data_IF_970304439629
#
_entry.id   IF_970304439629
#
_cell.length_a   1.000
_cell.length_b   1.000
_cell.length_c   1.000
_cell.angle_alpha   90.00
_cell.angle_beta   90.00
_cell.angle_gamma   90.00
#
_symmetry.space_group_name_H-M   'P 1'
#
loop_
_entity.id
_entity.type
_entity.pdbx_description
1 polymer ?
#
# COMPACT_ATOMS: atom_id res chain seq x y z
N UNK A 1 -17.48 -31.28 -46.54
CA UNK A 1 -18.06 -31.26 -45.48
C UNK A 1 -16.98 -30.22 -44.69
N UNK A 2 -15.69 -31.54 -44.73
CA UNK A 2 -14.44 -31.26 -43.80
C UNK A 2 -13.62 -29.86 -43.96
N UNK A 3 -13.59 -29.13 -45.11
CA UNK A 3 -13.22 -27.57 -45.36
C UNK A 3 -14.00 -26.83 -44.49
N UNK A 4 -15.47 -26.79 -44.74
CA UNK A 4 -16.29 -25.64 -44.24
C UNK A 4 -15.90 -26.04 -42.69
N UNK A 5 -15.55 -26.62 -41.65
CA UNK A 5 -15.66 -26.82 -40.06
C UNK A 5 -14.20 -26.17 -40.14
N UNK A 6 -13.27 -26.25 -40.97
CA UNK A 6 -11.50 -26.39 -40.41
C UNK A 6 -11.52 -24.38 -40.60
N UNK A 7 -12.59 -23.86 -41.90
CA UNK A 7 -12.44 -22.40 -41.71
C UNK A 7 -13.57 -21.61 -40.54
N UNK A 8 -14.42 -22.47 -40.24
CA UNK A 8 -15.24 -21.88 -38.64
C UNK A 8 -14.42 -21.81 -37.49
N UNK A 9 -13.36 -22.82 -37.83
CA UNK A 9 -12.27 -23.24 -36.42
C UNK A 9 -11.65 -22.05 -36.54
N UNK A 10 -10.91 -21.82 -37.42
CA UNK A 10 -9.86 -20.86 -38.01
C UNK A 10 -10.60 -19.29 -37.42
N UNK A 11 -11.70 -19.20 -38.11
CA UNK A 11 -12.56 -17.48 -37.69
C UNK A 11 -12.45 -17.45 -36.03
N UNK A 12 -13.39 -18.30 -35.74
CA UNK A 12 -13.45 -18.40 -34.31
C UNK A 12 -11.91 -18.36 -33.46
N UNK A 13 -11.20 -18.97 -33.79
CA UNK A 13 -9.49 -18.73 -33.01
C UNK A 13 -9.53 -17.25 -32.87
N UNK A 14 -9.32 -16.89 -34.73
CA UNK A 14 -9.33 -15.65 -34.48
C UNK A 14 -9.76 -14.56 -33.84
N UNK A 15 -11.55 -14.51 -33.70
CA UNK A 15 -11.73 -13.37 -33.26
C UNK A 15 -11.41 -13.53 -31.31
N UNK A 16 -11.79 -15.25 -31.22
CA UNK A 16 -10.93 -15.44 -29.55
C UNK A 16 -9.43 -14.65 -29.59
N UNK A 17 -8.42 -14.91 -30.01
CA UNK A 17 -7.38 -14.01 -29.62
C UNK A 17 -7.53 -12.55 -29.75
N UNK A 18 -8.38 -11.81 -30.84
CA UNK A 18 -8.73 -10.19 -30.82
C UNK A 18 -8.90 -10.32 -29.40
N UNK A 19 -10.28 -10.69 -28.90
CA UNK A 19 -10.57 -10.77 -27.95
C UNK A 19 -9.81 -10.02 -26.63
N UNK A 20 -8.93 -11.17 -26.58
CA UNK A 20 -7.73 -11.73 -25.77
C UNK A 20 -6.99 -10.06 -25.68
N UNK A 21 -6.40 -9.78 -27.16
CA UNK A 21 -5.18 -9.19 -27.28
C UNK A 21 -6.20 -7.70 -26.98
N UNK A 22 -7.69 -7.29 -27.52
CA UNK A 22 -8.44 -6.14 -26.84
C UNK A 22 -8.35 -5.76 -25.17
N UNK A 23 -8.45 -7.09 -24.33
CA UNK A 23 -8.43 -7.05 -23.19
C UNK A 23 -6.91 -6.64 -22.44
N UNK A 24 -5.49 -7.37 -22.80
CA UNK A 24 -4.60 -7.21 -22.84
C UNK A 24 -4.48 -5.59 -22.92
N UNK A 25 -4.87 -5.03 -23.89
CA UNK A 25 -4.29 -3.87 -24.43
C UNK A 25 -5.02 -2.76 -23.60
N UNK A 26 -6.45 -2.96 -23.07
CA UNK A 26 -7.16 -2.07 -22.10
C UNK A 26 -6.58 -2.26 -21.21
N UNK A 27 -6.44 -3.49 -20.59
CA UNK A 27 -5.53 -3.09 -19.38
C UNK A 27 -4.20 -2.68 -18.63
N UNK A 28 -3.26 -2.85 -20.37
CA UNK A 28 -2.09 -1.89 -19.90
C UNK A 28 -2.14 -0.36 -19.97
N UNK A 29 -3.49 0.07 -20.81
CA UNK A 29 -3.93 1.44 -20.45
C UNK A 29 -4.56 1.94 -19.73
N UNK A 30 -5.16 0.78 -19.00
CA UNK A 30 -6.10 1.46 -17.95
C UNK A 30 -5.00 1.67 -16.25
N UNK A 31 -4.17 0.63 -16.32
CA UNK A 31 -3.12 0.96 -15.34
C UNK A 31 -2.21 2.14 -14.91
N UNK A 32 -1.76 2.98 -16.22
CA UNK A 32 -1.55 4.12 -15.68
C UNK A 32 -2.41 5.03 -14.92
N UNK A 33 -3.55 4.44 -15.20
CA UNK A 33 -4.38 5.67 -14.65
C UNK A 33 -4.96 5.71 -12.87
N UNK A 34 -4.22 4.58 -12.38
CA UNK A 34 -4.03 4.28 -11.05
C UNK A 34 -3.64 5.85 -10.22
N UNK A 35 -4.41 6.65 -9.10
CA UNK A 35 -3.97 7.82 -9.00
C UNK A 35 -2.72 7.22 -7.76
N UNK A 36 -1.74 8.27 -8.13
CA UNK A 36 -0.52 8.12 -7.09
C UNK A 36 -1.31 8.63 -5.80
N UNK A 37 -1.00 7.62 -4.93
CA UNK A 37 -1.09 7.31 -3.32
C UNK A 37 -0.77 8.91 -2.80
N UNK A 38 -1.47 9.95 -2.34
CA UNK A 38 -1.08 10.57 -1.07
C UNK A 38 -0.32 10.42 -0.40
N UNK A 39 0.92 10.86 -0.36
CA UNK A 39 1.47 10.54 1.63
C UNK A 39 0.44 11.29 2.50
N UNK A 40 0.55 10.49 3.74
CA UNK A 40 -0.06 10.56 4.80
C UNK A 40 0.72 10.70 6.07
N UNK A 41 0.07 12.00 6.80
CA UNK A 41 1.34 12.10 7.99
C UNK A 41 0.67 11.18 9.49
N UNK A 42 1.10 10.47 9.94
CA UNK A 42 0.76 9.81 10.54
C UNK A 42 1.12 10.73 12.08
N UNK A 43 0.65 10.51 13.55
CA UNK A 43 0.91 11.37 14.90
C UNK A 43 1.15 10.24 15.93
N UNK A 44 3.04 10.18 16.59
CA UNK A 44 2.96 9.31 17.68
C UNK A 44 2.89 10.76 18.79
N UNK A 45 1.96 10.62 20.33
CA UNK A 45 2.95 11.71 21.62
C UNK A 45 3.63 10.66 21.47
N UNK A 46 5.01 11.57 22.24
CA UNK A 46 5.56 11.39 23.32
C UNK A 46 4.73 11.92 24.75
N UNK A 47 4.99 10.99 25.89
CA UNK A 47 4.69 11.57 27.28
C UNK A 47 5.86 10.81 28.22
N UNK A 48 5.88 10.80 29.11
CA UNK A 48 6.58 10.23 30.41
C UNK A 48 6.54 8.94 30.25
N UNK A 49 7.75 8.67 29.38
CA UNK A 49 8.17 6.78 29.27
C UNK A 49 7.54 6.16 28.24
N UNK A 50 6.42 6.73 27.59
CA UNK A 50 5.78 5.94 26.42
C UNK A 50 5.90 6.94 25.45
N UNK A 51 5.73 6.21 23.69
CA UNK A 51 5.14 6.16 22.71
C UNK A 51 3.32 6.06 22.47
N UNK A 52 2.51 6.95 22.04
CA UNK A 52 1.40 6.54 21.86
C UNK A 52 0.37 7.23 20.52
N UNK A 53 0.55 6.33 19.80
CA UNK A 53 0.48 4.65 19.82
C UNK A 53 2.04 4.27 19.41
N UNK A 54 2.01 3.41 20.56
CA UNK A 54 3.26 1.83 20.57
C UNK A 54 3.66 1.45 19.32
N UNK A 55 2.79 0.81 18.29
CA UNK A 55 2.54 0.73 17.25
C UNK A 55 2.11 1.37 16.16
N UNK A 56 2.64 1.90 15.18
CA UNK A 56 2.26 2.73 13.97
C UNK A 56 1.99 2.11 12.89
N UNK A 57 1.41 1.72 12.38
CA UNK A 57 1.18 1.31 10.66
C UNK A 57 1.14 2.19 9.77
N UNK A 58 1.85 2.49 8.55
CA UNK A 58 2.21 3.76 7.94
C UNK A 58 2.23 3.24 6.31
N UNK A 59 1.54 3.00 5.32
CA UNK A 59 2.40 2.92 3.87
C UNK A 59 3.95 3.36 3.84
N UNK A 60 4.77 2.98 2.45
CA UNK A 60 6.03 3.06 2.08
C UNK A 60 5.64 4.65 1.51
N UNK A 61 6.71 5.40 1.92
CA UNK A 61 6.60 6.72 2.11
C UNK A 61 6.12 7.89 2.97
N UNK A 62 5.15 7.82 3.53
CA UNK A 62 4.34 8.04 4.42
C UNK A 62 5.12 9.12 5.32
N UNK A 63 4.75 9.55 6.32
CA UNK A 63 5.38 10.96 6.93
C UNK A 63 5.01 10.47 8.59
N UNK A 64 5.66 10.93 9.42
CA UNK A 64 5.66 10.71 11.27
C UNK A 64 6.13 11.58 11.40
N UNK A 65 5.16 12.48 12.42
CA UNK A 65 5.65 13.65 13.52
C UNK A 65 5.01 13.27 14.76
N UNK A 66 6.23 13.43 15.54
CA UNK A 66 6.16 13.06 17.40
C UNK A 66 5.98 14.80 17.81
N UNK A 67 4.93 14.45 19.14
CA UNK A 67 4.33 15.44 19.81
C UNK A 67 4.61 15.11 21.06
N UNK A 68 5.30 15.83 21.65
CA UNK A 68 5.82 16.09 22.96
C UNK A 68 4.91 16.55 23.72
N UNK A 69 3.70 15.31 24.77
CA UNK A 69 2.69 16.29 25.85
C UNK A 69 3.17 16.27 26.82
N UNK A 70 4.98 15.67 27.40
CA UNK A 70 5.72 15.05 28.30
C UNK A 70 6.11 16.62 29.06
N UNK A 71 6.92 16.64 30.18
CA UNK A 71 7.69 17.44 30.64
C UNK A 71 8.95 17.67 30.80
N UNK A 72 9.44 16.53 30.32
CA UNK A 72 10.86 15.91 29.86
C UNK A 72 11.41 15.90 28.24
N UNK A 73 12.57 16.20 27.75
CA UNK A 73 12.54 16.19 26.77
C UNK A 73 12.74 15.00 25.84
N UNK A 74 12.52 14.75 24.92
CA UNK A 74 12.23 12.83 24.35
C UNK A 74 13.23 12.95 23.10
N UNK A 75 13.28 11.46 22.75
CA UNK A 75 13.64 11.19 21.38
C UNK A 75 12.99 10.25 20.59
N UNK A 76 13.14 10.10 19.24
CA UNK A 76 12.67 9.27 18.30
C UNK A 76 13.58 8.63 17.82
N UNK A 77 14.48 7.79 18.32
CA UNK A 77 15.72 7.52 18.08
C UNK A 77 15.56 5.70 17.20
N UNK A 78 15.78 5.98 15.92
CA UNK A 78 15.35 4.60 14.86
C UNK A 78 16.63 3.61 15.65
N UNK A 79 16.51 2.42 15.66
CA UNK A 79 17.35 1.11 16.53
C UNK A 79 18.41 0.61 14.78
N UNK A 80 17.85 1.27 13.48
CA UNK A 80 17.83 0.47 12.04
C UNK A 80 19.04 1.87 11.39
N UNK A 81 19.18 3.43 11.98
CA UNK A 81 19.21 3.88 11.55
C UNK A 81 18.34 4.67 10.11
N UNK A 82 17.40 4.07 10.04
CA UNK A 82 15.86 4.59 9.11
C UNK A 82 15.96 5.64 8.78
N UNK A 83 15.40 6.77 10.07
CA UNK A 83 15.46 8.10 9.99
C UNK A 83 16.84 8.56 10.79
N UNK A 84 17.03 9.47 11.18
CA UNK A 84 18.21 10.55 11.83
C UNK A 84 17.33 10.66 13.30
N UNK A 85 17.78 10.39 14.30
CA UNK A 85 17.62 10.78 15.41
C UNK A 85 16.34 11.83 15.68
N UNK A 86 15.45 12.57 16.42
CA UNK A 86 14.55 13.33 16.36
C UNK A 86 14.71 13.39 17.67
N UNK A 87 14.49 14.90 18.43
CA UNK A 87 14.28 15.44 19.66
C UNK A 87 13.43 16.38 19.68
N UNK A 88 12.69 16.03 20.81
CA UNK A 88 11.45 16.83 20.55
C UNK A 88 11.46 17.29 22.35
N UNK A 89 11.43 18.32 22.68
CA UNK A 89 11.52 19.48 23.66
C UNK A 89 10.01 19.27 23.97
N UNK A 90 10.14 19.34 25.40
CA UNK A 90 8.80 19.69 26.17
C UNK A 90 7.64 20.09 25.57
N UNK A 91 6.36 20.37 25.28
CA UNK A 91 5.16 20.78 24.54
C UNK A 91 5.53 21.09 23.09
N UNK A 92 6.43 20.87 22.72
CA UNK A 92 6.87 20.67 20.79
C UNK A 92 6.70 19.72 20.07
N UNK A 93 6.74 19.92 18.66
CA UNK A 93 6.44 19.02 17.70
C UNK A 93 7.68 18.62 17.01
N UNK A 94 8.23 17.62 16.09
CA UNK A 94 9.01 17.27 15.64
C UNK A 94 8.44 17.88 14.20
N UNK A 95 9.47 18.26 12.80
CA UNK A 95 8.54 18.05 11.84
C UNK A 95 8.76 16.93 11.36
N UNK A 96 7.76 16.86 10.40
CA UNK A 96 6.96 15.53 9.33
C UNK A 96 8.56 14.73 8.83
N UNK A 97 8.70 13.38 9.55
CA UNK A 97 9.76 12.86 8.99
C UNK A 97 9.22 11.60 8.33
N UNK A 98 10.15 11.25 6.96
CA UNK A 98 9.71 10.72 5.80
C UNK A 98 9.93 9.29 6.87
N UNK A 99 9.10 8.31 6.57
CA UNK A 99 9.13 6.75 6.63
C UNK A 99 9.93 6.14 5.79
N UNK A 100 10.12 5.10 5.28
CA UNK A 100 11.41 3.90 4.73
C UNK A 100 10.38 3.51 3.80
N UNK A 101 10.62 3.24 2.49
CA UNK A 101 10.00 3.23 1.72
C UNK A 101 9.76 1.18 1.63
N UNK A 102 10.49 0.86 1.91
CA UNK A 102 11.12 -0.56 2.32
C UNK A 102 10.04 -1.50 3.46
N UNK A 103 8.94 -2.16 3.34
CA UNK A 103 8.30 -2.56 4.03
C UNK A 103 9.52 -3.43 5.16
N UNK A 104 8.87 -3.53 6.36
CA UNK A 104 9.32 -4.18 7.61
C UNK A 104 8.79 -3.40 8.78
N UNK A 105 9.81 -3.63 9.83
CA UNK A 105 9.35 -3.31 11.15
C UNK A 105 10.31 -2.56 11.61
N UNK A 106 10.46 -1.60 12.03
CA UNK A 106 11.14 -0.54 12.59
C UNK A 106 10.78 0.35 13.75
N UNK A 107 12.20 -0.16 14.96
CA UNK A 107 11.64 0.00 16.41
C UNK A 107 12.67 1.47 16.21
N UNK A 108 12.15 1.74 17.40
CA UNK A 108 12.74 2.93 17.86
C UNK A 108 12.46 3.06 19.13
N UNK A 109 13.28 3.73 19.92
CA UNK A 109 13.60 3.98 21.41
C UNK A 109 13.95 5.72 21.57
N UNK A 110 13.75 6.28 22.99
CA UNK A 110 14.27 7.41 23.46
C UNK A 110 15.50 7.41 24.18
N UNK A 111 16.17 7.47 23.49
CA UNK A 111 18.33 7.89 23.78
C UNK A 111 18.11 8.19 25.16
N UNK A 112 17.33 8.99 25.56
CA UNK A 112 17.56 9.75 26.88
C UNK A 112 16.84 9.20 28.21
N UNK A 113 15.97 8.10 28.05
CA UNK A 113 15.54 7.39 29.14
C UNK A 113 15.84 5.66 28.75
N UNK A 114 16.33 5.04 27.81
CA UNK A 114 16.34 3.88 27.35
C UNK A 114 16.73 2.84 28.23
N UNK A 115 17.93 3.25 29.21
CA UNK A 115 18.68 2.40 30.15
C UNK A 115 17.94 2.73 31.82
N UNK A 116 17.29 3.78 31.91
CA UNK A 116 16.35 4.12 33.26
C UNK A 116 14.98 3.51 33.44
N UNK A 117 14.60 4.07 32.15
CA UNK A 117 13.09 3.02 31.97
C UNK A 117 12.56 2.17 30.48
N UNK A 118 13.01 1.17 31.49
CA UNK A 118 13.40 0.06 29.94
C UNK A 118 11.73 -0.05 29.01
N UNK A 119 10.65 0.61 29.14
CA UNK A 119 9.62 0.56 28.73
C UNK A 119 9.20 1.65 27.61
N UNK A 120 10.30 2.55 27.60
CA UNK A 120 10.06 4.14 26.00
C UNK A 120 10.72 3.69 24.77
N UNK A 121 9.78 2.61 23.98
CA UNK A 121 10.10 2.27 22.83
C UNK A 121 8.78 1.92 22.00
N UNK A 122 9.28 2.48 20.80
CA UNK A 122 7.88 1.92 19.71
C UNK A 122 8.23 1.28 18.19
N UNK A 123 7.35 1.18 17.20
CA UNK A 123 7.79 0.47 16.51
C UNK A 123 7.01 1.41 15.16
N UNK A 124 7.18 1.42 13.68
CA UNK A 124 6.82 1.71 12.47
C UNK A 124 6.97 0.53 12.09
N UNK A 125 5.34 0.51 11.52
CA UNK A 125 5.14 -0.62 10.50
C UNK A 125 4.90 -0.33 9.22
N UNK A 126 6.11 -0.26 8.44
CA UNK A 126 5.78 -0.26 7.11
C UNK A 126 5.24 -1.58 6.22
N UNK A 127 3.98 -0.96 5.75
CA UNK A 127 3.64 -2.29 5.29
C UNK A 127 2.47 -1.67 3.85
N UNK A 128 2.95 -2.67 2.71
CA UNK A 128 2.04 -2.03 1.82
C UNK A 128 0.54 -2.48 1.66
N UNK A 129 0.05 -1.55 1.36
CA UNK A 129 -1.57 -1.93 1.35
C UNK A 129 -2.23 -2.51 0.23
N UNK A 130 -2.62 -3.47 0.49
CA UNK A 130 -3.10 -4.45 -0.65
C UNK A 130 -3.81 -3.93 -1.41
N UNK A 131 -3.38 -3.22 -2.60
CA UNK A 131 -4.22 -2.49 -3.49
C UNK A 131 -5.54 -3.59 -3.72
N UNK A 132 -6.62 -2.90 -3.22
CA UNK A 132 -7.78 -2.99 -2.98
C UNK A 132 -8.49 -2.97 -4.53
N UNK A 133 -8.20 -3.91 -5.02
CA UNK A 133 -9.19 -4.41 -6.60
C UNK A 133 -10.85 -3.43 -6.22
N UNK A 134 -10.96 -2.16 -6.41
CA UNK A 134 -12.24 -1.42 -6.30
C UNK A 134 -13.06 -2.13 -6.69
N UNK A 135 -14.16 -3.17 -5.88
CA UNK A 135 -15.18 -3.59 -6.26
C UNK A 135 -15.77 -3.86 -7.56
N UNK A 136 -15.70 -2.66 -8.23
CA UNK A 136 -15.97 -2.17 -9.73
C UNK A 136 -15.21 -3.07 -10.57
N UNK A 137 -13.93 -3.01 -10.24
CA UNK A 137 -13.24 -3.67 -11.37
C UNK A 137 -13.50 -5.18 -11.55
N UNK A 138 -13.59 -5.65 -10.39
CA UNK A 138 -13.67 -6.96 -10.06
C UNK A 138 -15.35 -7.61 -11.12
N UNK A 139 -16.59 -6.14 -10.49
CA UNK A 139 -17.93 -6.58 -11.60
C UNK A 139 -17.51 -5.98 -12.66
N UNK A 140 -16.79 -5.51 -13.67
CA UNK A 140 -16.30 -5.39 -15.03
C UNK A 140 -15.96 -6.57 -15.59
N UNK A 141 -14.82 -7.07 -14.83
CA UNK A 141 -14.18 -8.04 -15.29
C UNK A 141 -15.06 -9.18 -15.42
N UNK A 142 -15.94 -9.49 -14.20
CA UNK A 142 -16.93 -10.73 -14.20
C UNK A 142 -17.94 -10.67 -15.45
N UNK A 143 -18.92 -9.20 -15.39
CA UNK A 143 -19.43 -8.96 -16.68
C UNK A 143 -18.66 -9.10 -17.92
N UNK A 144 -18.08 -9.38 -18.00
CA UNK A 144 -17.04 -9.08 -19.61
C UNK A 144 -17.05 -10.65 -20.06
N UNK A 145 -16.14 -11.28 -18.62
CA UNK A 145 -16.75 -12.88 -18.72
C UNK A 145 -17.89 -14.03 -19.04
N UNK A 146 -18.50 -13.13 -18.39
CA UNK A 146 -20.07 -13.61 -18.40
C UNK A 146 -20.76 -13.43 -20.06
N UNK A 147 -20.15 -11.65 -20.18
CA UNK A 147 -21.01 -12.10 -21.78
C UNK A 147 -19.94 -12.58 -22.91
N UNK A 148 -19.19 -12.78 -22.73
CA UNK A 148 -18.35 -13.68 -23.56
C UNK A 148 -18.06 -14.95 -23.83
N UNK A 149 -18.81 -15.36 -22.30
CA UNK A 149 -19.33 -16.74 -22.26
C UNK A 149 -20.70 -17.20 -23.08
N UNK A 150 -21.61 -16.26 -22.58
CA UNK A 150 -22.93 -15.97 -23.32
C UNK A 150 -22.70 -15.81 -24.96
N UNK A 151 -21.72 -15.28 -25.44
CA UNK A 151 -21.17 -15.32 -27.03
C UNK A 151 -20.86 -16.60 -27.45
N UNK A 152 -19.95 -17.48 -26.93
CA UNK A 152 -19.73 -18.47 -27.52
C UNK A 152 -20.51 -19.65 -27.27
N UNK A 153 -22.01 -19.32 -26.48
CA UNK A 153 -22.66 -20.43 -26.11
C UNK A 153 -23.90 -20.26 -27.74
N UNK A 154 -24.01 -19.19 -27.49
CA UNK A 154 -24.78 -18.65 -29.26
C UNK A 154 -24.51 -18.77 -30.16
N UNK A 155 -22.78 -19.09 -30.60
CA UNK A 155 -22.85 -19.21 -31.59
C UNK A 155 -22.86 -20.61 -32.06
N UNK A 156 -22.92 -21.70 -31.18
CA UNK A 156 -23.01 -22.91 -31.38
C UNK A 156 -24.11 -23.62 -31.53
N UNK A 157 -25.30 -22.65 -31.80
CA UNK A 157 -26.79 -22.86 -31.96
C UNK A 157 -27.04 -22.60 -33.60
#
# INVERSE_FOLDING_TARGET
MKKYSERARRELVSVVVLIILAIVIGIAVLAPLMPARAVTNHDVNMSEYIFSPKFTTVAPGDTVTWHNSGIAPHTATSNTTAWPEVIVSSGQSSAAISMPTTPGNYTYICSFHFGLHNSMWGAIIVSTAVPEFSSSFVVVVGMLVIALGLMLVRGKL
#
